data_IF_063989910901
#
_entry.id   IF_063989910901
#
_cell.length_a   1.000
_cell.length_b   1.000
_cell.length_c   1.000
_cell.angle_alpha   90.00
_cell.angle_beta   90.00
_cell.angle_gamma   90.00
#
_symmetry.space_group_name_H-M   'P 1'
#
loop_
_entity.id
_entity.type
_entity.pdbx_description
1 polymer ?
#
# COMPACT_ATOMS: atom_id res chain seq x y z
N UNK A 1 -12.79 -37.66 -73.94
CA UNK A 1 -12.07 -36.43 -72.90
C UNK A 1 -10.85 -35.94 -73.03
N UNK A 2 -10.22 -34.87 -73.89
CA UNK A 2 -9.44 -34.69 -74.05
C UNK A 2 -7.86 -35.01 -72.82
N UNK A 3 -7.14 -35.42 -73.59
CA UNK A 3 -5.50 -35.77 -72.58
C UNK A 3 -5.38 -34.16 -71.86
N UNK A 4 -5.44 -33.87 -73.06
CA UNK A 4 -4.41 -32.05 -72.49
C UNK A 4 -5.48 -31.36 -71.75
N UNK A 5 -6.70 -31.51 -71.40
CA UNK A 5 -7.76 -30.83 -70.87
C UNK A 5 -7.50 -31.76 -69.55
N UNK A 6 -7.07 -32.99 -69.14
CA UNK A 6 -7.19 -33.48 -68.10
C UNK A 6 -5.87 -33.15 -67.39
N UNK A 7 -5.28 -32.85 -67.74
CA UNK A 7 -3.94 -32.78 -67.58
C UNK A 7 -3.66 -31.10 -66.60
N UNK A 8 -4.44 -30.06 -67.78
CA UNK A 8 -4.45 -28.61 -67.38
C UNK A 8 -5.70 -28.74 -65.65
N UNK A 9 -6.82 -29.38 -65.97
CA UNK A 9 -7.53 -29.70 -64.53
C UNK A 9 -7.13 -30.46 -63.75
N UNK A 10 -6.38 -30.85 -63.83
CA UNK A 10 -5.34 -31.60 -62.51
C UNK A 10 -4.23 -30.51 -62.10
N UNK A 11 -3.68 -29.72 -62.41
CA UNK A 11 -2.69 -28.38 -62.20
C UNK A 11 -3.35 -27.30 -61.64
N UNK A 12 -4.72 -27.32 -61.59
CA UNK A 12 -5.47 -26.25 -60.71
C UNK A 12 -6.26 -26.88 -59.55
N UNK A 13 -6.25 -27.94 -59.59
CA UNK A 13 -6.83 -28.54 -58.34
C UNK A 13 -5.74 -28.76 -57.15
N UNK A 14 -4.67 -28.99 -57.60
CA UNK A 14 -3.18 -28.90 -56.92
C UNK A 14 -2.88 -27.48 -56.54
N UNK A 15 -3.41 -26.30 -56.73
CA UNK A 15 -2.86 -25.02 -56.63
C UNK A 15 -4.55 -24.73 -55.31
N UNK A 16 -5.63 -25.49 -55.94
CA UNK A 16 -6.78 -25.12 -54.69
C UNK A 16 -6.45 -25.70 -53.52
N UNK A 17 -5.95 -26.81 -53.31
CA UNK A 17 -5.41 -27.58 -52.12
C UNK A 17 -4.31 -27.00 -51.54
N UNK A 18 -3.10 -26.75 -51.76
CA UNK A 18 -2.04 -25.98 -51.25
C UNK A 18 -2.10 -24.90 -51.04
N UNK A 19 -3.43 -23.77 -50.13
CA UNK A 19 -3.80 -23.22 -49.52
C UNK A 19 -4.57 -23.39 -48.39
N UNK A 20 -5.02 -24.94 -48.06
CA UNK A 20 -5.95 -25.19 -47.01
C UNK A 20 -4.81 -25.84 -46.24
N UNK A 21 -3.51 -26.04 -46.27
CA UNK A 21 -2.45 -26.66 -45.60
C UNK A 21 -2.75 -26.05 -43.73
N UNK A 22 -4.34 -26.30 -43.57
CA UNK A 22 -3.87 -26.48 -41.40
C UNK A 22 -3.04 -25.40 -41.15
N UNK A 23 -3.18 -24.53 -40.36
CA UNK A 23 -2.36 -23.51 -39.28
C UNK A 23 -2.87 -24.59 -38.02
N UNK A 24 -2.56 -25.83 -37.82
CA UNK A 24 -2.77 -26.11 -36.65
C UNK A 24 -2.33 -25.38 -35.63
N UNK A 25 -2.92 -24.20 -34.85
CA UNK A 25 -2.22 -23.88 -33.69
C UNK A 25 -1.90 -25.16 -32.95
N UNK A 26 -0.50 -25.79 -32.78
CA UNK A 26 0.25 -26.70 -31.74
C UNK A 26 0.72 -25.53 -30.49
N UNK A 27 -0.79 -25.41 -30.34
CA UNK A 27 -0.87 -24.72 -28.20
C UNK A 27 -0.35 -26.11 -27.92
N UNK A 28 0.80 -26.58 -27.37
CA UNK A 28 1.40 -27.29 -26.54
C UNK A 28 0.64 -27.43 -25.17
N UNK A 29 -0.57 -28.17 -24.87
CA UNK A 29 -1.57 -28.17 -23.91
C UNK A 29 -0.75 -28.58 -22.96
N UNK A 30 0.15 -27.89 -22.40
CA UNK A 30 1.37 -28.22 -21.25
C UNK A 30 0.19 -28.35 -20.49
N UNK A 31 -0.11 -29.40 -19.71
CA UNK A 31 -0.57 -29.95 -18.17
C UNK A 31 0.12 -29.14 -17.30
N UNK A 32 0.53 -28.14 -16.89
CA UNK A 32 0.75 -27.03 -16.02
C UNK A 32 -0.02 -27.60 -15.33
N UNK A 33 -0.13 -28.75 -14.42
CA UNK A 33 -0.62 -28.64 -12.92
C UNK A 33 -0.51 -27.15 -12.31
N UNK A 34 -0.59 -26.48 -12.32
CA UNK A 34 -0.67 -25.01 -11.06
C UNK A 34 -1.27 -25.50 -10.05
N UNK A 35 -1.02 -26.16 -9.38
CA UNK A 35 -1.62 -26.01 -7.65
C UNK A 35 -0.77 -24.99 -7.85
N UNK A 36 -1.54 -23.78 -7.62
CA UNK A 36 -1.58 -22.33 -6.97
C UNK A 36 -2.65 -22.87 -5.39
N UNK A 37 -1.43 -23.14 -4.55
CA UNK A 37 -1.80 -22.67 -3.44
C UNK A 37 -1.52 -21.27 -3.15
N UNK A 38 -2.63 -20.47 -3.56
CA UNK A 38 -2.87 -19.35 -2.97
C UNK A 38 -3.25 -19.20 -1.65
N UNK A 39 -1.91 -19.45 -0.60
CA UNK A 39 -2.32 -19.01 0.25
C UNK A 39 -2.64 -17.14 0.64
N UNK A 40 -4.08 -16.86 0.89
CA UNK A 40 -4.38 -15.81 1.01
C UNK A 40 -3.69 -15.40 2.75
N UNK A 41 -2.64 -14.54 2.25
CA UNK A 41 -1.98 -13.73 3.35
C UNK A 41 -3.13 -12.82 3.83
N UNK A 42 -3.35 -12.93 5.15
CA UNK A 42 -4.71 -12.31 5.27
C UNK A 42 -4.19 -11.45 6.71
N UNK A 43 -3.73 -10.21 5.84
CA UNK A 43 -2.61 -9.03 6.45
C UNK A 43 -4.48 -8.20 7.72
N UNK A 44 -4.11 -8.31 9.06
CA UNK A 44 -4.44 -7.80 10.03
C UNK A 44 -4.34 -6.05 9.70
N UNK A 45 -4.98 -4.95 9.53
CA UNK A 45 -5.55 -3.59 9.32
C UNK A 45 -4.44 -3.13 10.36
N UNK A 46 -4.90 -3.84 12.07
CA UNK A 46 -4.58 -3.66 13.24
C UNK A 46 -2.87 -3.56 13.24
N UNK A 47 -2.50 -4.52 12.79
CA UNK A 47 -1.17 -5.14 12.73
C UNK A 47 -0.42 -4.27 11.87
N UNK A 48 -0.87 -3.99 10.98
CA UNK A 48 -0.13 -2.93 9.68
C UNK A 48 -0.26 -1.53 10.40
N UNK A 49 -1.34 -1.09 11.47
CA UNK A 49 -1.16 0.00 11.63
C UNK A 49 0.22 0.21 12.95
N UNK A 50 -0.19 -0.65 13.69
CA UNK A 50 0.85 -0.60 14.96
C UNK A 50 2.12 -0.92 14.49
N UNK A 51 2.42 -1.65 13.66
CA UNK A 51 3.74 -1.16 12.90
C UNK A 51 4.13 -0.26 11.84
N UNK A 52 3.32 0.30 11.35
CA UNK A 52 3.60 1.99 10.78
C UNK A 52 3.96 3.10 11.80
N UNK A 53 2.77 2.72 13.40
CA UNK A 53 3.18 3.58 14.55
C UNK A 53 4.57 3.35 14.82
N UNK A 54 4.59 2.04 15.17
CA UNK A 54 6.39 1.83 15.67
C UNK A 54 7.24 2.20 15.17
N UNK A 55 7.69 1.91 13.41
CA UNK A 55 8.38 2.61 12.68
C UNK A 55 8.19 4.19 12.49
N UNK A 56 7.18 5.15 13.35
CA UNK A 56 7.43 6.18 13.19
C UNK A 56 7.45 6.68 14.32
N UNK A 57 7.32 6.09 15.37
CA UNK A 57 8.11 6.80 17.25
C UNK A 57 9.05 7.20 17.15
N UNK A 58 10.34 7.42 16.30
CA UNK A 58 11.14 8.80 17.01
C UNK A 58 11.15 9.96 16.20
N UNK A 59 9.86 9.97 14.95
CA UNK A 59 9.39 11.35 14.71
C UNK A 59 8.52 11.26 15.10
N UNK A 60 7.44 10.94 16.16
CA UNK A 60 6.30 11.44 16.88
C UNK A 60 7.08 11.93 17.87
N UNK A 61 7.87 11.01 18.78
CA UNK A 61 8.81 11.74 20.25
C UNK A 61 9.32 12.60 19.96
N UNK A 62 9.50 12.59 18.89
CA UNK A 62 10.50 14.55 18.44
C UNK A 62 10.01 15.19 18.68
N UNK A 63 8.79 15.12 17.86
CA UNK A 63 7.83 15.82 17.27
C UNK A 63 6.87 16.66 18.75
N UNK A 64 6.60 15.59 19.88
CA UNK A 64 5.76 15.89 20.93
C UNK A 64 7.29 16.54 22.18
N UNK A 65 8.44 16.05 21.97
CA UNK A 65 9.74 16.65 23.03
C UNK A 65 10.12 18.53 22.46
N UNK A 66 10.02 17.81 20.75
CA UNK A 66 10.21 19.46 20.50
C UNK A 66 9.02 20.73 20.44
N UNK A 67 7.77 20.26 20.79
CA UNK A 67 6.75 21.26 21.45
C UNK A 67 6.61 21.64 23.02
N UNK A 68 7.00 20.17 23.75
CA UNK A 68 6.61 20.47 24.89
C UNK A 68 8.51 20.84 25.50
N UNK A 69 9.20 20.17 25.65
CA UNK A 69 10.52 20.15 26.07
C UNK A 69 10.96 18.77 26.90
N UNK A 70 11.72 18.47 27.19
CA UNK A 70 11.69 17.17 27.92
C UNK A 70 11.68 17.22 29.68
N UNK A 71 11.33 16.81 30.59
CA UNK A 71 10.72 15.69 30.78
C UNK A 71 9.27 15.59 29.82
N UNK A 72 8.82 15.18 28.73
CA UNK A 72 7.68 15.01 28.04
C UNK A 72 7.21 13.29 27.43
N UNK A 73 6.22 12.91 27.66
CA UNK A 73 5.66 11.70 27.14
C UNK A 73 4.90 11.67 25.98
N UNK A 74 4.44 10.13 25.70
CA UNK A 74 3.68 9.78 24.68
C UNK A 74 2.69 8.74 25.68
N UNK A 75 1.27 8.31 25.51
CA UNK A 75 0.86 6.88 25.93
C UNK A 75 0.82 6.54 25.11
N UNK A 76 1.90 5.33 24.76
CA UNK A 76 1.89 4.54 23.55
C UNK A 76 1.14 3.27 23.47
N UNK A 77 0.43 3.28 24.29
CA UNK A 77 -1.21 2.26 24.15
C UNK A 77 -2.20 3.05 23.22
N UNK A 78 -2.36 4.08 23.30
CA UNK A 78 -3.11 4.85 22.40
C UNK A 78 -3.14 5.83 21.57
N UNK A 79 -2.43 6.14 20.33
CA UNK A 79 -1.55 6.51 19.28
C UNK A 79 -3.09 5.94 18.38
N UNK A 80 -3.53 6.54 17.50
CA UNK A 80 -4.55 6.72 16.71
C UNK A 80 -4.43 7.28 15.19
N UNK A 81 -4.21 6.20 14.05
CA UNK A 81 -4.25 7.07 12.50
C UNK A 81 -5.16 7.50 12.44
N UNK A 82 -5.04 8.70 11.97
CA UNK A 82 -6.79 9.65 11.75
C UNK A 82 -6.32 9.42 9.94
N UNK A 83 -5.48 9.56 9.43
CA UNK A 83 -5.17 9.79 8.34
C UNK A 83 -4.25 9.44 7.31
N UNK A 84 -4.49 8.38 6.26
CA UNK A 84 -3.43 7.74 5.58
C UNK A 84 -3.45 8.45 4.24
N UNK A 85 -2.57 9.41 3.30
CA UNK A 85 -3.10 9.69 1.79
C UNK A 85 -2.04 9.49 1.33
N UNK A 86 -1.72 8.71 -0.31
CA UNK A 86 -1.01 8.64 -0.64
C UNK A 86 -0.83 10.25 -2.05
N UNK A 87 -0.31 11.13 -1.88
CA UNK A 87 0.19 12.33 -2.49
C UNK A 87 0.70 11.97 -3.85
N UNK A 88 1.29 10.95 -4.45
CA UNK A 88 1.69 10.45 -5.95
C UNK A 88 1.13 9.27 -6.05
N UNK A 89 -0.21 9.29 -6.90
CA UNK A 89 -0.84 8.54 -7.47
C UNK A 89 0.04 7.46 -8.25
N UNK A 90 0.38 6.52 -8.05
CA UNK A 90 0.99 5.40 -8.92
C UNK A 90 2.68 4.95 -8.28
N UNK A 91 3.19 6.26 -7.66
CA UNK A 91 4.27 5.97 -6.41
C UNK A 91 3.82 5.50 -5.14
N UNK A 92 4.87 4.62 -4.52
CA UNK A 92 4.67 4.47 -3.35
C UNK A 92 5.68 4.76 -2.31
N UNK A 93 6.06 5.80 -2.52
CA UNK A 93 7.21 6.76 -1.85
C UNK A 93 6.67 7.90 -1.53
N UNK A 94 5.64 8.38 -1.81
CA UNK A 94 4.91 9.84 -0.96
C UNK A 94 3.62 9.88 -0.44
N UNK A 95 3.74 10.01 1.43
CA UNK A 95 2.02 9.78 1.61
C UNK A 95 2.36 10.69 2.86
N UNK A 96 1.44 11.56 2.90
CA UNK A 96 0.90 12.49 4.36
C UNK A 96 0.11 11.40 5.16
N UNK A 97 0.22 11.54 6.40
CA UNK A 97 0.14 10.53 7.33
C UNK A 97 -0.37 11.39 8.66
N UNK A 98 -1.75 11.78 8.72
CA UNK A 98 -1.88 12.23 10.49
C UNK A 98 -2.13 11.13 11.44
N UNK A 99 -1.52 11.39 12.87
CA UNK A 99 -1.85 10.48 14.18
C UNK A 99 -1.82 11.54 15.07
N UNK A 100 -2.92 10.93 16.05
CA UNK A 100 -3.47 11.90 17.42
C UNK A 100 -2.86 10.87 18.21
N UNK A 101 -2.27 11.43 19.11
CA UNK A 101 -1.46 10.71 20.34
C UNK A 101 -1.84 11.90 21.55
N UNK A 102 -1.91 10.90 22.92
CA UNK A 102 -2.24 11.33 24.00
C UNK A 102 -0.88 11.71 24.73
N UNK A 103 -0.45 12.97 25.14
CA UNK A 103 0.73 13.38 25.90
C UNK A 103 0.43 13.40 27.23
N UNK A 104 1.50 13.57 27.76
CA UNK A 104 1.90 13.86 29.61
C UNK A 104 3.36 14.78 29.80
N UNK A 105 3.06 15.29 30.69
CA UNK A 105 4.46 16.31 31.44
C UNK A 105 4.63 15.97 32.83
N UNK A 106 5.88 14.86 32.70
CA UNK A 106 6.43 14.79 34.03
C UNK A 106 5.64 13.14 34.74
N UNK A 107 6.58 12.87 35.77
CA UNK A 107 5.61 11.68 36.31
C UNK A 107 4.59 12.27 37.50
N UNK A 108 3.61 11.97 38.01
CA UNK A 108 2.16 12.27 38.37
C UNK A 108 1.59 13.49 37.89
N UNK A 109 1.61 14.41 37.06
CA UNK A 109 0.55 15.24 36.64
C UNK A 109 0.07 15.27 35.00
N UNK A 110 -1.54 14.97 34.87
CA UNK A 110 -2.20 15.37 34.23
C UNK A 110 -2.36 16.86 33.78
N UNK A 111 -1.77 17.48 32.80
CA UNK A 111 -2.74 17.29 31.97
C UNK A 111 -2.26 15.98 30.64
N UNK A 112 -3.58 15.55 30.09
CA UNK A 112 -3.46 14.52 29.41
C UNK A 112 -3.51 15.48 27.72
N UNK A 113 -2.54 16.25 26.99
CA UNK A 113 -2.87 16.92 25.62
C UNK A 113 -3.01 15.80 24.72
N UNK A 114 -3.99 16.09 24.13
CA UNK A 114 -4.11 15.67 22.62
C UNK A 114 -3.50 16.37 21.69
N UNK A 115 -2.68 15.42 21.02
CA UNK A 115 -1.98 15.84 20.05
C UNK A 115 -2.10 15.63 18.71
N UNK A 116 -2.32 16.00 17.16
CA UNK A 116 -2.45 15.52 15.96
C UNK A 116 -0.78 16.30 15.42
N UNK A 117 -0.55 14.98 15.24
CA UNK A 117 1.00 15.31 13.98
C UNK A 117 0.61 14.71 12.62
N UNK A 118 1.07 15.94 11.84
CA UNK A 118 1.30 15.53 10.35
C UNK A 118 2.27 15.32 10.32
N UNK A 119 3.27 14.32 9.55
CA UNK A 119 4.05 13.53 9.10
C UNK A 119 3.72 13.65 7.39
N UNK A 120 4.63 14.61 6.56
CA UNK A 120 5.08 14.28 4.94
C UNK A 120 5.70 12.52 5.21
N UNK A 121 5.87 11.76 4.01
CA UNK A 121 6.96 10.78 4.58
C UNK A 121 7.16 10.73 2.65
N UNK A 122 8.39 10.63 2.57
CA UNK A 122 9.13 10.66 0.91
C UNK A 122 10.05 9.36 1.07
N UNK A 123 10.69 9.19 0.22
CA UNK A 123 11.89 7.94 -0.17
C UNK A 123 13.12 8.07 0.99
N UNK A 124 13.48 9.02 1.09
CA UNK A 124 14.72 9.75 1.51
C UNK A 124 14.42 10.34 3.45
N UNK A 125 13.12 10.42 3.59
CA UNK A 125 13.12 11.56 4.61
C UNK A 125 11.46 11.49 4.76
N UNK A 126 11.06 11.77 6.52
CA UNK A 126 10.30 11.68 7.06
C UNK A 126 10.33 13.37 7.60
N UNK A 127 9.38 14.32 7.30
CA UNK A 127 9.34 15.55 7.91
C UNK A 127 7.86 15.48 8.68
N UNK A 128 7.96 16.11 10.01
CA UNK A 128 6.87 17.00 10.95
C UNK A 128 6.58 18.02 9.83
N UNK A 129 5.30 18.44 9.15
CA UNK A 129 4.79 19.37 8.48
C UNK A 129 3.81 20.15 9.44
N UNK A 130 3.18 19.58 10.46
CA UNK A 130 2.26 20.81 11.36
C UNK A 130 2.46 19.39 12.61
N UNK A 131 1.88 20.23 13.74
CA UNK A 131 1.73 20.13 14.69
C UNK A 131 1.04 21.08 15.86
N UNK A 132 -0.51 19.98 16.31
CA UNK A 132 -1.39 20.98 16.37
C UNK A 132 -1.79 20.06 17.85
N UNK A 133 -1.51 20.99 19.20
CA UNK A 133 -2.00 20.74 20.90
C UNK A 133 -3.58 21.05 20.46
N UNK A 134 -4.61 19.94 21.07
CA UNK A 134 -5.94 20.19 21.52
C UNK A 134 -5.61 20.28 23.05
N UNK A 135 -5.99 21.19 23.39
CA UNK A 135 -6.18 21.34 25.42
C UNK A 135 -7.47 20.06 25.63
N UNK A 136 -6.90 19.34 26.43
CA UNK A 136 -8.31 18.43 27.16
C UNK A 136 -8.97 19.39 28.16
N UNK A 137 -9.97 19.91 28.08
CA UNK A 137 -11.17 20.36 28.88
C UNK A 137 -11.17 19.39 30.34
N UNK A 138 -10.55 19.98 31.33
CA UNK A 138 -10.08 19.38 32.41
C UNK A 138 -12.17 19.15 32.89
N UNK A 139 -12.69 18.02 32.80
CA UNK A 139 -13.94 17.80 33.28
C UNK A 139 -13.19 18.30 34.78
N UNK A 140 -13.66 19.10 35.77
CA UNK A 140 -13.63 18.84 37.10
C UNK A 140 -14.52 17.61 37.72
N UNK A 141 -13.88 16.61 38.61
CA UNK A 141 -15.05 15.97 39.35
C UNK A 141 -15.16 16.62 39.96
N UNK A 142 -16.74 17.04 40.05
CA UNK A 142 -17.38 17.76 41.15
C UNK A 142 -18.06 16.94 41.87
#
# INVERSE_FOLDING_TARGET
MNRKFIGVMSLFLIILFGMYGVGTKIVAKSKIYETESTTTLVVNKNDLEDLSIYFLTPYITKAVQDYYGKPSGIQWWKPKILEIKNLEPGSRYKFLLKIRVETFKGAHNPPYGIDIITLEIDFDKIRIIDYKHIEEKIKKQT
#
